data_IF_024592734341
#
_entry.id   IF_024592734341
#
_cell.length_a   1.000
_cell.length_b   1.000
_cell.length_c   1.000
_cell.angle_alpha   90.00
_cell.angle_beta   90.00
_cell.angle_gamma   90.00
#
_symmetry.space_group_name_H-M   'P 1'
#
loop_
_entity.id
_entity.type
_entity.pdbx_description
1 polymer ?
#
# COMPACT_ATOMS: atom_id res chain seq x y z
N UNK A 1 10.51 -0.29 25.54
CA UNK A 1 9.65 0.90 25.15
C UNK A 1 9.32 -0.04 23.42
N UNK A 2 8.01 0.33 23.11
CA UNK A 2 7.65 -0.66 21.59
C UNK A 2 8.02 0.77 21.09
N UNK A 3 8.27 0.17 19.76
CA UNK A 3 8.19 1.12 18.34
C UNK A 3 7.09 1.82 17.98
N UNK A 4 6.99 2.86 17.55
CA UNK A 4 5.84 3.28 17.11
C UNK A 4 5.10 2.63 15.95
N UNK A 5 5.91 2.19 15.11
CA UNK A 5 5.32 1.14 14.27
C UNK A 5 4.35 -0.01 14.13
N UNK A 6 5.59 -0.13 15.71
CA UNK A 6 4.59 -1.48 16.46
C UNK A 6 3.65 -1.31 17.12
N UNK A 7 3.52 -0.32 18.15
CA UNK A 7 2.18 -0.01 18.14
C UNK A 7 1.17 0.43 16.91
N UNK A 8 1.63 1.10 15.91
CA UNK A 8 0.81 0.91 14.82
C UNK A 8 -0.47 -0.58 14.17
N UNK A 9 0.42 -1.41 14.04
CA UNK A 9 0.41 -2.26 13.67
C UNK A 9 -0.64 -2.88 14.84
N UNK A 10 -0.06 -3.28 16.14
CA UNK A 10 -1.26 -3.85 17.26
C UNK A 10 -2.40 -2.91 17.45
N UNK A 11 -2.79 -1.85 17.17
CA UNK A 11 -3.81 -1.47 17.27
C UNK A 11 -4.74 -1.62 16.31
N UNK A 12 -4.38 -1.89 14.96
CA UNK A 12 -4.91 -2.07 14.22
C UNK A 12 -5.14 -3.79 13.34
N UNK A 13 -4.49 -4.19 14.49
CA UNK A 13 -4.71 -5.57 14.36
C UNK A 13 -5.54 -6.37 13.90
N UNK A 14 -7.02 -5.79 14.45
CA UNK A 14 -8.33 -6.50 14.05
C UNK A 14 -8.92 -6.59 12.70
N UNK A 15 -8.28 -4.95 11.83
CA UNK A 15 -8.71 -4.58 10.69
C UNK A 15 -7.45 -5.66 9.95
N UNK A 16 -6.72 -5.32 10.26
CA UNK A 16 -5.30 -6.19 9.23
C UNK A 16 -6.06 -7.66 9.09
N UNK A 17 -6.36 -7.99 10.57
CA UNK A 17 -6.72 -9.67 10.20
C UNK A 17 -7.94 -10.08 9.37
N UNK A 18 -8.70 -9.21 9.49
CA UNK A 18 -10.09 -8.91 8.33
C UNK A 18 -9.56 -8.95 6.98
N UNK A 19 -8.99 -7.92 6.71
CA UNK A 19 -8.73 -8.31 5.40
C UNK A 19 -7.57 -9.15 4.76
N UNK A 20 -6.80 -9.68 5.64
CA UNK A 20 -5.95 -11.06 5.49
C UNK A 20 -7.23 -12.18 4.96
N UNK A 21 -8.28 -12.46 5.74
CA UNK A 21 -9.19 -13.65 5.39
C UNK A 21 -10.01 -13.07 4.97
N UNK A 22 -9.85 -11.91 4.18
CA UNK A 22 -11.16 -11.18 3.30
C UNK A 22 -11.03 -12.50 2.13
N UNK A 23 -12.35 -12.76 1.59
CA UNK A 23 -12.40 -14.00 0.23
C UNK A 23 -11.64 -13.85 -1.09
N UNK A 24 -11.54 -12.18 -1.43
CA UNK A 24 -10.21 -11.85 -2.30
C UNK A 24 -9.13 -12.01 -2.12
N UNK A 25 -8.46 -11.91 -0.80
CA UNK A 25 -6.97 -12.17 -0.67
C UNK A 25 -7.01 -13.93 -0.50
N UNK A 26 -7.69 -14.58 0.44
CA UNK A 26 -7.39 -15.86 0.49
C UNK A 26 -7.63 -16.95 -0.96
N UNK A 27 -8.53 -16.42 -1.98
CA UNK A 27 -9.06 -17.30 -3.74
C UNK A 27 -7.82 -16.69 -4.14
N UNK A 28 -6.89 -15.23 -4.09
CA UNK A 28 -5.75 -15.17 -4.75
C UNK A 28 -5.21 -16.18 -4.35
N UNK A 29 -4.60 -16.70 -3.05
CA UNK A 29 -3.38 -17.26 -2.37
C UNK A 29 -3.99 -18.85 -2.44
N UNK A 30 -4.88 -18.99 -3.02
CA UNK A 30 -5.20 -20.18 -3.31
C UNK A 30 -5.54 -20.51 -4.59
N UNK A 31 -5.36 -19.73 -5.93
CA UNK A 31 -5.46 -19.58 -6.90
C UNK A 31 -6.90 -20.15 -7.44
N UNK A 32 -7.99 -19.68 -6.86
CA UNK A 32 -9.33 -19.45 -7.04
C UNK A 32 -10.21 -18.55 -7.18
N UNK A 33 -9.36 -17.78 -7.22
CA UNK A 33 -10.31 -15.76 -7.75
C UNK A 33 -10.60 -16.09 -9.27
N UNK A 34 -11.78 -15.59 -9.50
CA UNK A 34 -12.32 -16.06 -10.89
C UNK A 34 -11.36 -14.74 -11.87
N UNK A 35 -10.74 -14.53 -12.75
CA UNK A 35 -10.27 -13.79 -13.50
C UNK A 35 -10.95 -12.22 -13.53
N UNK A 36 -12.47 -12.31 -13.90
CA UNK A 36 -13.35 -11.33 -14.18
C UNK A 36 -12.98 -10.70 -12.89
N UNK A 37 -12.95 -11.02 -11.30
CA UNK A 37 -12.90 -9.92 -10.63
C UNK A 37 -11.75 -9.49 -10.31
N UNK A 38 -10.66 -10.51 -10.93
CA UNK A 38 -8.87 -9.76 -10.75
C UNK A 38 -9.14 -8.15 -11.82
N UNK A 39 -9.29 -8.74 -12.60
CA UNK A 39 -9.44 -7.40 -13.94
C UNK A 39 -10.55 -6.74 -13.46
N UNK A 40 -11.65 -6.60 -12.25
CA UNK A 40 -11.65 -5.54 -11.87
C UNK A 40 -11.57 -5.02 -11.22
N UNK A 41 -10.96 -5.29 -9.90
CA UNK A 41 -9.69 -5.24 -8.82
C UNK A 41 -8.25 -4.05 -9.70
N UNK A 42 -8.09 -4.51 -10.66
CA UNK A 42 -7.08 -3.86 -11.91
C UNK A 42 -7.81 -2.42 -12.26
N UNK A 43 -8.25 -2.23 -12.43
CA UNK A 43 -9.08 -0.38 -12.74
C UNK A 43 -8.72 0.08 -11.27
N UNK A 44 -9.20 -0.63 -10.36
CA UNK A 44 -9.17 0.80 -9.40
C UNK A 44 -7.85 0.22 -8.81
N UNK A 45 -6.95 -0.57 -9.27
CA UNK A 45 -5.49 -0.52 -8.57
C UNK A 45 -4.67 0.76 -9.52
N UNK A 46 -5.04 1.05 -10.71
CA UNK A 46 -4.35 2.01 -11.92
C UNK A 46 -4.32 3.33 -10.81
N UNK A 47 -5.87 3.36 -10.42
CA UNK A 47 -6.72 4.67 -9.61
C UNK A 47 -5.43 4.81 -8.54
N UNK A 48 -5.37 3.32 -7.44
CA UNK A 48 -4.83 3.92 -6.58
C UNK A 48 -3.30 4.45 -6.66
N UNK A 49 -2.55 3.61 -7.48
CA UNK A 49 -0.94 3.87 -8.41
C UNK A 49 -1.19 5.15 -8.45
N UNK A 50 -2.03 6.03 -8.90
CA UNK A 50 -2.14 7.49 -9.26
C UNK A 50 -2.04 8.68 -8.18
N UNK A 51 -3.00 7.88 -6.90
CA UNK A 51 -3.06 8.70 -5.46
C UNK A 51 -1.49 8.82 -4.80
N UNK A 52 -0.99 7.51 -4.93
CA UNK A 52 0.22 6.87 -4.57
C UNK A 52 1.27 7.74 -4.97
N UNK A 53 1.47 8.14 -6.14
CA UNK A 53 2.13 8.71 -6.84
C UNK A 53 2.02 10.50 -6.19
N UNK A 54 1.00 10.98 -6.16
CA UNK A 54 0.64 12.45 -5.53
C UNK A 54 0.70 12.37 -4.06
N UNK A 55 0.59 11.18 -3.66
CA UNK A 55 0.70 11.16 -1.54
C UNK A 55 2.86 11.57 -1.53
N UNK A 56 3.34 10.70 -2.28
CA UNK A 56 4.72 10.83 -2.04
C UNK A 56 5.46 11.85 -2.57
N UNK A 57 4.65 12.54 -4.13
CA UNK A 57 5.60 13.94 -4.55
C UNK A 57 5.04 15.08 -3.39
N UNK A 58 3.85 14.82 -2.56
CA UNK A 58 3.61 15.92 -1.26
C UNK A 58 4.87 15.55 -0.71
N UNK A 59 5.00 13.89 -0.34
CA UNK A 59 5.83 13.85 0.62
C UNK A 59 7.84 14.29 0.39
N UNK A 60 8.05 14.55 -0.86
CA UNK A 60 9.87 14.89 -1.30
C UNK A 60 9.48 16.58 -1.26
N UNK A 61 8.56 16.83 -1.49
CA UNK A 61 8.10 18.15 -1.27
C UNK A 61 8.28 18.95 0.50
N UNK A 62 7.93 17.89 1.11
CA UNK A 62 7.66 18.28 2.77
C UNK A 62 8.82 17.36 3.32
N UNK A 63 9.65 16.57 2.94
CA UNK A 63 11.09 16.14 3.55
C UNK A 63 11.71 17.28 4.18
N UNK A 64 11.97 16.79 5.28
CA UNK A 64 13.14 17.07 6.62
C UNK A 64 14.17 17.70 5.81
N UNK A 65 15.05 16.58 5.42
CA UNK A 65 16.36 16.59 4.46
C UNK A 65 16.13 15.93 2.93
N UNK A 66 17.64 16.32 2.73
CA UNK A 66 17.97 16.00 1.40
C UNK A 66 17.81 14.05 1.38
N UNK A 67 18.83 13.25 2.31
CA UNK A 67 18.61 12.27 2.51
C UNK A 67 17.16 11.69 2.23
N UNK A 68 15.82 11.91 2.74
CA UNK A 68 14.77 11.64 3.01
C UNK A 68 14.09 11.84 1.48
N UNK A 69 14.45 13.48 0.81
CA UNK A 69 14.06 13.67 -0.43
C UNK A 69 14.29 12.53 -1.35
N UNK A 70 15.90 12.26 -1.12
CA UNK A 70 16.36 10.91 -2.18
C UNK A 70 15.47 9.93 -2.26
N UNK A 71 15.19 9.30 -0.78
CA UNK A 71 15.03 7.88 -0.71
C UNK A 71 13.34 7.90 -1.22
N UNK A 72 11.77 8.99 -0.79
CA UNK A 72 10.82 9.19 -1.44
C UNK A 72 10.74 9.52 -3.10
N UNK A 73 11.72 9.86 -3.37
CA UNK A 73 12.15 9.94 -5.08
C UNK A 73 12.52 8.76 -5.17
N UNK A 74 13.44 7.93 -4.73
CA UNK A 74 13.22 6.34 -5.16
C UNK A 74 12.08 5.83 -5.22
N UNK A 75 10.87 5.99 -3.91
CA UNK A 75 9.67 5.69 -4.11
C UNK A 75 9.13 5.90 -5.33
N UNK A 76 8.80 6.96 -5.50
CA UNK A 76 8.22 7.79 -6.83
C UNK A 76 8.43 6.37 -7.89
N UNK A 77 9.93 6.75 -8.12
CA UNK A 77 10.71 6.28 -9.38
C UNK A 77 9.90 4.37 -9.61
N UNK A 78 9.76 3.84 -8.42
CA UNK A 78 9.29 2.50 -8.24
C UNK A 78 7.75 2.06 -8.40
N UNK A 79 7.07 3.15 -8.63
CA UNK A 79 5.36 3.64 -8.97
C UNK A 79 5.30 4.07 -10.53
N UNK A 80 6.53 4.23 -11.45
CA UNK A 80 6.35 4.63 -12.52
C UNK A 80 7.29 3.78 -13.53
#
# INVERSE_FOLDING_TARGET
MEAFSERLLREHQPAWQAMQQHPFVTDIEQDRLPTVVFNRYLVFEGNFVATAIAIFALGVSKAPGIQQQRWLIGVLNALV
#
